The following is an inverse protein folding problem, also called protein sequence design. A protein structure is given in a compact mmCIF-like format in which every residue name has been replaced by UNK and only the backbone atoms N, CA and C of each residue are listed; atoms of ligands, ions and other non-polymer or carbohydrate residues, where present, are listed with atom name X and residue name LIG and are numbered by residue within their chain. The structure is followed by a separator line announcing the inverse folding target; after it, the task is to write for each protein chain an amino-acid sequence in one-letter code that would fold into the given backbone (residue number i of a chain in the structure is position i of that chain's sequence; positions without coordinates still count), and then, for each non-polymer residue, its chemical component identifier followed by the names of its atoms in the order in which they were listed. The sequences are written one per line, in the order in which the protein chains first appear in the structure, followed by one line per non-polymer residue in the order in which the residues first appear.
data_IF_573850502059
#
_entry.id   IF_573850502059
#
_cell.length_a   1.000
_cell.length_b   1.000
_cell.length_c   1.000
_cell.angle_alpha   90.00
_cell.angle_beta   90.00
_cell.angle_gamma   90.00
#
_symmetry.space_group_name_H-M   'P 1'
#
loop_
_entity.id
_entity.type
_entity.pdbx_description
1 polymer ?
#
# COMPACT_ATOMS: atom_id res chain seq x y z
N UNK A 1 -8.98 -26.55 2.72
CA UNK A 1 -10.19 -25.85 1.88
C UNK A 1 -10.59 -24.72 2.57
N UNK A 2 -11.16 -25.19 3.83
CA UNK A 2 -12.18 -23.79 4.55
C UNK A 2 -11.15 -22.94 5.20
N UNK A 3 -10.07 -22.61 5.39
CA UNK A 3 -9.06 -21.74 5.91
C UNK A 3 -9.11 -20.69 4.74
N UNK A 4 -8.96 -21.21 3.27
CA UNK A 4 -8.34 -19.83 2.66
C UNK A 4 -9.65 -19.34 2.02
N UNK A 5 -10.57 -20.05 1.73
CA UNK A 5 -11.81 -19.29 1.75
C UNK A 5 -12.92 -18.51 2.65
N UNK A 6 -12.02 -18.84 4.08
CA UNK A 6 -12.33 -17.45 5.27
C UNK A 6 -11.81 -16.31 5.01
N UNK A 7 -10.73 -16.44 4.65
CA UNK A 7 -9.67 -15.43 4.22
C UNK A 7 -10.14 -14.41 2.95
N UNK A 8 -10.55 -15.01 2.19
CA UNK A 8 -11.25 -14.60 0.93
C UNK A 8 -12.34 -14.07 1.24
N UNK A 9 -13.23 -14.46 1.76
CA UNK A 9 -14.55 -14.05 1.89
C UNK A 9 -14.95 -12.89 3.44
N UNK A 10 -13.57 -12.41 4.11
CA UNK A 10 -12.96 -11.83 4.62
C UNK A 10 -12.47 -10.48 4.01
N UNK A 11 -11.54 -10.23 3.39
CA UNK A 11 -11.26 -9.34 2.19
C UNK A 11 -11.61 -9.04 1.31
N UNK A 12 -13.11 -10.31 0.79
CA UNK A 12 -14.19 -9.63 -0.05
C UNK A 12 -15.18 -8.79 0.64
N UNK A 13 -15.41 -8.84 1.82
CA UNK A 13 -16.49 -8.51 2.84
C UNK A 13 -15.93 -6.97 3.80
N UNK A 14 -14.37 -7.29 3.65
CA UNK A 14 -13.65 -5.75 3.79
C UNK A 14 -14.04 -4.33 2.69
N UNK A 15 -13.51 -5.29 1.69
CA UNK A 15 -13.21 -4.52 0.15
C UNK A 15 -14.38 -3.68 -0.43
N UNK A 16 -15.71 -4.70 0.24
CA UNK A 16 -17.23 -4.02 -0.07
C UNK A 16 -17.66 -2.98 0.65
N UNK A 17 -17.02 -3.01 1.80
CA UNK A 17 -17.21 -2.24 3.01
C UNK A 17 -16.74 -1.21 3.95
N UNK A 18 -15.60 -0.67 2.84
CA UNK A 18 -14.66 0.41 3.41
C UNK A 18 -15.07 2.00 3.37
N UNK A 19 -16.61 2.21 2.84
CA UNK A 19 -17.11 3.35 3.09
C UNK A 19 -18.68 3.20 4.12
N UNK A 20 -18.38 1.31 4.46
CA UNK A 20 -19.66 1.93 5.63
C UNK A 20 -19.40 1.62 7.21
N UNK A 21 -20.07 1.37 7.83
CA UNK A 21 -19.00 0.86 9.31
C UNK A 21 -18.40 -0.60 9.23
N UNK A 22 -17.48 -0.90 10.26
CA UNK A 22 -16.95 -2.10 9.96
C UNK A 22 -17.10 -2.25 11.34
N UNK A 23 -17.52 -3.30 12.00
CA UNK A 23 -17.58 -4.70 13.23
C UNK A 23 -16.07 -5.84 12.92
N UNK A 24 -15.66 -5.91 13.77
CA UNK A 24 -14.49 -7.51 13.29
C UNK A 24 -15.41 -8.63 13.52
N UNK A 25 -16.10 -8.38 14.11
CA UNK A 25 -17.03 -9.75 14.12
C UNK A 25 -17.95 -9.86 12.89
N UNK A 26 -18.38 -8.63 12.39
CA UNK A 26 -18.78 -8.73 11.52
C UNK A 26 -18.20 -9.11 9.99
N UNK A 27 -16.85 -8.39 9.88
CA UNK A 27 -15.86 -9.67 8.96
C UNK A 27 -15.67 -10.94 9.81
N UNK A 28 -15.49 -11.64 10.60
CA UNK A 28 -15.48 -12.89 10.65
C UNK A 28 -16.57 -13.77 11.15
N UNK A 29 -18.23 -12.63 10.90
CA UNK A 29 -19.25 -13.64 10.59
C UNK A 29 -19.12 -13.82 9.12
N UNK A 30 -18.98 -13.05 8.13
CA UNK A 30 -18.48 -13.16 6.84
C UNK A 30 -17.97 -14.18 6.10
N UNK A 31 -16.52 -14.60 7.14
CA UNK A 31 -15.66 -15.39 6.92
C UNK A 31 -16.08 -16.80 7.42
N UNK A 32 -17.07 -16.59 8.47
CA UNK A 32 -17.35 -18.27 8.52
C UNK A 32 -16.87 -19.03 10.07
N UNK A 33 -15.80 -17.94 10.77
CA UNK A 33 -14.88 -18.21 11.71
C UNK A 33 -15.34 -17.27 12.89
N UNK A 34 -14.37 -17.83 14.10
CA UNK A 34 -14.44 -16.93 15.27
C UNK A 34 -13.27 -15.73 15.21
N UNK A 35 -13.65 -14.71 15.47
CA UNK A 35 -12.81 -13.00 15.43
C UNK A 35 -11.38 -13.65 15.88
N UNK A 36 -11.03 -14.55 17.21
CA UNK A 36 -9.75 -15.08 17.34
C UNK A 36 -8.82 -16.01 16.28
N UNK A 37 -9.42 -16.57 15.62
CA UNK A 37 -9.42 -17.00 14.56
C UNK A 37 -9.05 -16.63 13.57
N UNK A 38 -9.74 -15.79 13.06
CA UNK A 38 -9.63 -14.75 11.72
C UNK A 38 -8.69 -13.94 12.26
N UNK A 39 -8.10 -13.40 13.62
CA UNK A 39 -6.96 -12.60 13.64
C UNK A 39 -5.59 -13.21 13.66
N UNK A 40 -5.94 -14.29 14.28
CA UNK A 40 -3.88 -15.22 14.44
C UNK A 40 -4.08 -15.49 12.60
N UNK A 41 -5.37 -16.04 11.95
CA UNK A 41 -4.35 -16.10 10.30
C UNK A 41 -4.65 -15.49 9.40
N UNK A 42 -5.20 -14.08 10.05
CA UNK A 42 -5.04 -12.97 9.10
C UNK A 42 -3.40 -12.33 9.08
N UNK A 43 -3.34 -12.09 10.20
CA UNK A 43 -1.87 -11.88 10.58
C UNK A 43 -0.74 -12.07 10.27
N UNK A 44 -0.76 -13.79 10.26
CA UNK A 44 -0.13 -15.04 9.75
C UNK A 44 0.14 -14.52 8.71
N UNK A 45 -0.77 -14.68 7.63
CA UNK A 45 -1.10 -14.40 6.33
C UNK A 45 -0.44 -13.32 5.81
N UNK A 46 -1.05 -11.98 6.09
CA UNK A 46 -0.71 -10.48 5.63
C UNK A 46 0.16 -10.14 6.20
N UNK A 47 1.21 -10.13 7.78
CA UNK A 47 2.12 -9.50 8.67
C UNK A 47 1.31 -8.26 8.78
N UNK A 48 -0.39 -8.20 9.25
CA UNK A 48 -0.65 -7.14 9.87
C UNK A 48 -2.21 -7.55 10.15
N UNK A 49 -2.66 -6.26 11.24
CA UNK A 49 -3.88 -6.86 11.70
C UNK A 49 -5.34 -6.17 10.73
N UNK A 50 -6.29 -7.21 10.96
CA UNK A 50 -7.20 -6.85 10.23
C UNK A 50 -8.04 -5.23 10.14
N UNK A 51 -7.25 -4.28 11.38
CA UNK A 51 -7.89 -3.08 11.84
C UNK A 51 -6.29 -2.45 11.07
N UNK A 52 -5.09 -2.67 10.74
CA UNK A 52 -4.74 -1.95 10.11
C UNK A 52 -4.71 -1.82 8.57
N UNK A 53 -5.23 -3.25 8.01
CA UNK A 53 -5.78 -3.52 6.41
C UNK A 53 -6.59 -2.40 6.34
N UNK A 54 -8.12 -2.50 6.94
CA UNK A 54 -9.27 -2.02 6.80
C UNK A 54 -8.53 -0.28 6.90
N UNK A 55 -7.76 0.51 7.90
CA UNK A 55 -7.33 1.42 7.91
C UNK A 55 -6.07 2.08 6.23
N UNK A 56 -5.49 1.04 6.14
CA UNK A 56 -5.06 1.42 4.96
C UNK A 56 -5.51 1.39 3.63
N UNK A 57 -6.32 0.41 3.65
CA UNK A 57 -7.10 0.54 2.58
C UNK A 57 -8.25 1.89 2.23
N UNK A 58 -9.11 2.25 3.63
CA UNK A 58 -9.32 3.31 3.07
C UNK A 58 -8.84 4.40 3.05
N UNK A 59 -7.89 4.76 3.56
CA UNK A 59 -6.49 5.64 3.22
C UNK A 59 -6.14 5.53 1.76
N UNK A 60 -6.02 4.48 1.14
CA UNK A 60 -5.67 4.14 -0.31
C UNK A 60 -7.04 4.90 -1.22
N UNK A 61 -7.92 4.22 -0.78
CA UNK A 61 -9.50 4.46 -1.51
C UNK A 61 -9.98 6.22 -1.58
N UNK A 62 -9.78 6.79 -0.47
CA UNK A 62 -9.91 7.96 -0.04
C UNK A 62 -8.80 9.14 -0.96
N UNK A 63 -7.85 8.50 -0.98
CA UNK A 63 -6.40 8.99 -2.03
C UNK A 63 -7.15 9.14 -3.26
N UNK A 64 -7.38 8.02 -3.97
CA UNK A 64 -7.82 7.87 -5.02
C UNK A 64 -9.38 9.01 -5.42
N UNK A 65 -10.33 8.87 -4.34
CA UNK A 65 -11.42 10.07 -4.43
C UNK A 65 -10.74 10.95 -4.24
N UNK A 66 -9.90 11.62 -3.85
CA UNK A 66 -9.23 13.23 -3.73
C UNK A 66 -8.72 13.87 -5.12
N UNK A 67 -8.79 12.36 -5.59
CA UNK A 67 -8.06 12.85 -6.97
C UNK A 67 -9.09 12.95 -8.59
N UNK A 68 -9.99 11.95 -8.01
CA UNK A 68 -10.91 11.63 -9.14
C UNK A 68 -11.83 11.94 -9.06
N UNK A 69 -12.45 12.78 -7.88
CA UNK A 69 -13.50 13.87 -7.84
C UNK A 69 -13.51 15.02 -6.88
N UNK A 70 -14.70 15.65 -6.85
CA UNK A 70 -14.78 17.05 -6.37
C UNK A 70 -14.94 17.17 -4.98
N UNK A 71 -15.22 15.85 -4.59
CA UNK A 71 -15.54 16.04 -3.20
C UNK A 71 -14.81 16.22 -2.68
N UNK A 72 -15.47 17.36 -0.94
CA UNK A 72 -14.41 18.16 -0.21
C UNK A 72 -14.06 17.19 0.58
N UNK A 73 -12.58 17.34 1.41
CA UNK A 73 -11.95 16.41 2.35
C UNK A 73 -13.08 16.12 3.84
N UNK A 74 -13.69 16.98 3.82
CA UNK A 74 -14.53 16.81 5.07
C UNK A 74 -15.30 15.34 4.63
N UNK A 75 -16.27 15.43 3.64
CA UNK A 75 -17.03 14.32 3.19
C UNK A 75 -16.79 12.95 2.80
N UNK A 76 -15.23 13.27 2.26
CA UNK A 76 -14.60 11.88 2.32
C UNK A 76 -14.16 11.41 3.33
N UNK A 77 -13.64 12.13 4.39
CA UNK A 77 -13.53 11.78 5.80
C UNK A 77 -14.41 10.78 6.81
N UNK A 78 -15.73 11.57 6.31
CA UNK A 78 -16.82 10.97 7.02
C UNK A 78 -17.14 9.89 6.30
N UNK A 79 -16.98 9.60 4.92
CA UNK A 79 -17.45 8.13 3.64
C UNK A 79 -16.65 7.31 4.39
N UNK A 80 -14.96 7.21 4.74
CA UNK A 80 -14.33 6.84 4.83
C UNK A 80 -14.16 6.35 6.59
N UNK A 81 -15.43 6.66 6.85
CA UNK A 81 -15.78 6.85 8.69
C UNK A 81 -14.33 7.19 9.37
N UNK A 82 -14.13 8.51 9.08
CA UNK A 82 -13.23 8.99 9.97
C UNK A 82 -14.24 9.72 11.08
N UNK A 83 -13.89 9.60 12.34
CA UNK A 83 -14.90 10.29 13.15
C UNK A 83 -14.32 12.02 13.46
N UNK A 84 -13.36 13.00 12.26
CA UNK A 84 -13.26 13.84 12.11
C UNK A 84 -12.39 14.07 11.16
N UNK A 85 -12.67 15.58 10.25
CA UNK A 85 -11.04 15.79 9.42
C UNK A 85 -9.87 15.97 10.16
N UNK A 86 -9.87 16.29 11.16
CA UNK A 86 -8.49 16.20 11.95
C UNK A 86 -7.91 14.79 12.14
N UNK A 87 -8.29 13.99 12.54
CA UNK A 87 -8.48 12.27 12.40
C UNK A 87 -8.41 11.57 10.99
N UNK A 88 -8.57 11.85 10.19
CA UNK A 88 -8.71 11.78 9.10
C UNK A 88 -7.03 11.94 8.28
N UNK A 89 -6.91 13.78 8.66
CA UNK A 89 -5.82 14.41 8.10
C UNK A 89 -4.05 13.48 8.55
N UNK A 90 -4.75 13.56 9.87
CA UNK A 90 -3.46 12.52 10.53
C UNK A 90 -2.93 11.53 10.40
N UNK A 91 -4.11 10.45 10.49
CA UNK A 91 -4.04 9.45 9.68
C UNK A 91 -3.55 9.19 7.74
N UNK A 92 -3.84 9.99 7.49
CA UNK A 92 -3.83 10.42 6.06
C UNK A 92 -1.94 10.98 5.72
N UNK A 93 -1.62 11.92 6.39
CA UNK A 93 -0.45 12.42 6.85
C UNK A 93 0.63 11.76 7.31
N UNK A 94 0.37 10.83 7.94
CA UNK A 94 1.45 9.44 8.53
C UNK A 94 1.45 8.80 7.11
N UNK A 95 0.03 8.27 6.11
CA UNK A 95 0.12 6.78 5.87
C UNK A 95 1.31 7.99 4.29
N UNK A 96 0.84 9.30 3.61
CA UNK A 96 1.44 9.69 2.59
C UNK A 96 2.68 10.87 2.33
N UNK A 97 2.72 10.98 3.77
CA UNK A 97 3.73 11.94 4.19
C UNK A 97 3.21 13.59 3.88
N UNK A 98 2.45 13.70 3.36
CA UNK A 98 1.39 14.71 2.47
C UNK A 98 0.10 14.90 3.54
N UNK A 99 -0.70 16.26 3.30
CA UNK A 99 -1.92 16.44 3.47
C UNK A 99 -2.76 15.93 2.74
N UNK A 100 -4.18 15.83 2.76
CA UNK A 100 -5.07 15.39 1.74
C UNK A 100 -5.03 16.61 0.86
N UNK A 101 -5.11 18.22 1.27
CA UNK A 101 -5.16 19.20 0.58
C UNK A 101 -4.05 19.15 -0.52
N UNK A 102 -2.92 18.86 0.34
CA UNK A 102 -1.65 19.37 -0.86
C UNK A 102 -1.85 18.09 -2.08
N UNK A 103 -1.84 16.60 -1.51
CA UNK A 103 -2.23 15.44 -2.29
C UNK A 103 -2.78 15.91 -3.36
N UNK A 104 -3.99 16.01 -3.14
CA UNK A 104 -5.10 16.80 -4.39
C UNK A 104 -4.65 17.61 -5.04
N UNK A 105 -4.01 18.67 -4.52
CA UNK A 105 -3.71 19.58 -5.42
C UNK A 105 -2.16 18.96 -6.25
N UNK A 106 -1.71 17.92 -5.86
CA UNK A 106 -0.22 17.47 -6.58
C UNK A 106 -0.88 17.11 -8.09
N UNK A 107 -1.95 15.98 -7.42
CA UNK A 107 -2.92 15.46 -8.36
C UNK A 107 -2.13 13.77 -9.05
N UNK A 108 -1.49 13.50 -8.12
CA UNK A 108 -0.53 12.26 -8.08
C UNK A 108 -1.08 11.29 -7.16
N UNK A 109 -1.62 10.11 -7.97
CA UNK A 109 -1.92 9.42 -7.11
C UNK A 109 -0.81 7.88 -6.78
N UNK A 110 -0.70 7.34 -6.34
CA UNK A 110 0.11 5.83 -6.14
C UNK A 110 -0.63 5.14 -5.33
N UNK A 111 -0.39 3.87 -5.75
CA UNK A 111 -1.00 2.78 -5.79
C UNK A 111 -0.11 2.07 -4.46
N UNK A 112 -0.13 2.61 -2.65
CA UNK A 112 0.66 2.44 -1.69
C UNK A 112 0.23 1.58 -1.11
N UNK A 113 -0.92 0.84 -1.08
CA UNK A 113 -1.68 0.21 -0.28
C UNK A 113 -3.07 -0.42 -1.35
N UNK A 114 -2.22 -1.21 -2.42
CA UNK A 114 -3.04 -1.97 -3.21
C UNK A 114 -4.33 -3.04 -2.45
N UNK A 115 -5.06 -3.36 -2.71
CA UNK A 115 -6.04 -4.89 -2.48
C UNK A 115 -5.19 -5.91 -2.80
N UNK A 116 -5.46 -6.75 -1.49
CA UNK A 116 -5.02 -8.14 -2.08
C UNK A 116 -5.73 -9.22 -2.26
N UNK A 117 -4.92 -10.06 -2.92
CA UNK A 117 -6.11 -10.89 -3.92
C UNK A 117 -5.31 -12.21 -3.11
N UNK A 118 -6.29 -13.00 -3.06
CA UNK A 118 -5.61 -14.45 -2.79
C UNK A 118 -5.81 -15.32 -3.66
N UNK A 119 -4.59 -15.95 -4.39
CA UNK A 119 -4.36 -17.20 -5.17
C UNK A 119 -3.91 -18.69 -4.18
N UNK A 120 -4.50 -19.39 -4.99
CA UNK A 120 -3.54 -21.21 -4.42
C UNK A 120 -1.86 -20.85 -4.79
N UNK A 121 -1.28 -21.79 -3.72
CA UNK A 121 0.39 -21.85 -4.29
C UNK A 121 -0.10 -22.50 -5.46
N UNK A 122 0.57 -22.01 -6.37
CA UNK A 122 0.74 -23.23 -7.50
C UNK A 122 2.45 -24.16 -7.77
N UNK A 123 3.31 -22.96 -6.71
CA UNK A 123 4.14 -23.37 -6.46
C UNK A 123 5.61 -24.59 -6.22
N UNK A 124 6.30 -24.98 -7.67
CA UNK A 124 7.16 -26.33 -6.94
C UNK A 124 7.56 -26.07 -5.21
N UNK A 125 6.89 -27.00 -4.33
CA UNK A 125 7.42 -27.28 -3.04
C UNK A 125 6.99 -26.64 -2.25
N UNK A 126 5.94 -26.02 -2.38
CA UNK A 126 5.13 -25.02 -1.04
C UNK A 126 4.26 -26.43 -0.87
N UNK A 127 2.96 -26.50 -0.12
CA UNK A 127 1.84 -26.47 0.14
C UNK A 127 0.90 -25.96 -0.50
N UNK A 128 0.48 -26.65 -1.82
CA UNK A 128 -0.69 -26.81 -2.70
C UNK A 128 -1.29 -25.65 -2.18
N UNK A 129 -2.31 -25.43 -0.92
CA UNK A 129 -2.81 -25.18 -0.20
C UNK A 129 -2.82 -23.90 0.70
N UNK A 130 -1.76 -23.60 0.49
CA UNK A 130 -1.46 -22.44 1.24
C UNK A 130 -1.21 -21.11 0.43
N UNK A 131 -2.45 -20.11 0.99
CA UNK A 131 -2.45 -18.90 0.42
C UNK A 131 -1.54 -18.10 -0.32
N UNK A 132 -1.35 -17.76 -1.03
CA UNK A 132 -0.46 -16.61 -1.53
C UNK A 132 -1.05 -15.41 -2.08
N UNK A 133 -0.90 -14.40 -1.05
CA UNK A 133 -1.10 -13.28 -1.08
C UNK A 133 -0.61 -11.98 -1.94
N UNK A 134 -1.16 -11.61 -2.95
CA UNK A 134 -0.82 -10.81 -4.25
C UNK A 134 -1.37 -9.11 -3.91
N UNK A 135 -1.06 -8.27 -4.74
CA UNK A 135 -1.91 -7.27 -4.98
C UNK A 135 -2.68 -7.29 -6.38
N UNK A 136 -3.71 -6.69 -6.29
CA UNK A 136 -4.32 -6.50 -7.29
C UNK A 136 -3.49 -5.41 -8.23
N UNK A 137 -2.90 -5.77 -8.89
CA UNK A 137 -2.27 -5.72 -10.27
C UNK A 137 -2.74 -4.93 -11.68
N UNK A 138 -3.54 -5.00 -11.77
CA UNK A 138 -4.82 -4.87 -13.45
C UNK A 138 -4.59 -3.40 -13.75
N UNK A 139 -4.28 -2.63 -13.10
CA UNK A 139 -3.80 -1.26 -13.95
C UNK A 139 -2.46 -1.35 -14.16
N UNK A 140 -1.61 -1.83 -13.28
CA UNK A 140 -0.19 -1.92 -13.54
C UNK A 140 -0.09 -2.82 -15.23
N UNK A 141 -0.68 -3.71 -15.03
CA UNK A 141 -0.87 -4.46 -15.97
C UNK A 141 -0.80 -3.76 -17.38
N UNK A 142 -2.34 -3.05 -17.75
CA UNK A 142 -2.38 -2.14 -18.44
C UNK A 142 -1.36 -1.15 -18.89
N UNK A 143 -0.83 -0.86 -17.71
CA UNK A 143 0.03 0.43 -18.01
C UNK A 143 1.43 -0.27 -18.41
N UNK A 144 1.99 -1.23 -18.21
CA UNK A 144 2.98 -1.92 -18.88
C UNK A 144 2.76 -1.86 -20.43
N UNK A 145 1.48 -2.55 -20.58
CA UNK A 145 0.93 -2.62 -22.31
C UNK A 145 1.45 -1.38 -23.05
N UNK A 146 0.72 -0.17 -22.40
CA UNK A 146 0.70 1.18 -22.77
C UNK A 146 2.36 1.67 -23.16
N UNK A 147 2.97 1.22 -22.11
CA UNK A 147 4.53 1.63 -21.93
C UNK A 147 5.79 0.68 -23.01
N UNK A 148 4.74 -0.01 -23.85
CA UNK A 148 5.77 -0.82 -24.16
C UNK A 148 7.10 -0.52 -25.43
N UNK A 149 8.08 -1.28 -24.84
CA UNK A 149 9.26 -0.48 -25.67
C UNK A 149 10.34 0.29 -24.85
N UNK A 150 9.59 0.92 -23.53
CA UNK A 150 10.35 1.75 -22.67
C UNK A 150 10.60 0.82 -21.23
N UNK A 151 11.59 1.66 -20.56
CA UNK A 151 12.50 1.08 -19.21
C UNK A 151 11.53 0.87 -18.42
N UNK A 152 11.48 -0.14 -17.38
CA UNK A 152 10.76 -0.39 -15.84
C UNK A 152 11.90 0.03 -14.90
N UNK A 153 11.55 0.45 -13.93
CA UNK A 153 12.54 0.69 -12.71
C UNK A 153 11.96 -0.29 -12.05
N UNK A 154 12.23 -1.51 -10.97
CA UNK A 154 12.28 -2.07 -9.81
C UNK A 154 12.95 -1.53 -8.77
N UNK A 155 11.80 -0.79 -7.43
CA UNK A 155 12.63 -0.04 -6.83
C UNK A 155 12.09 -1.24 -5.30
N UNK A 156 13.28 -1.28 -4.38
CA UNK A 156 13.04 -2.10 -3.24
C UNK A 156 13.04 -1.61 -1.75
N UNK A 157 12.56 -1.86 -1.35
CA UNK A 157 12.85 -0.90 0.51
C UNK A 157 13.40 -2.29 1.32
N UNK A 158 14.94 -1.68 1.44
CA UNK A 158 15.57 -2.58 1.78
C UNK A 158 15.51 -2.54 3.83
N UNK A 159 15.57 -3.98 3.96
CA UNK A 159 15.53 -4.25 5.22
C UNK A 159 14.33 -3.93 5.76
N UNK A 160 13.49 -3.95 5.36
CA UNK A 160 11.49 -3.66 5.94
C UNK A 160 11.38 -4.70 6.85
N UNK A 161 11.81 -5.97 6.97
CA UNK A 161 11.02 -6.91 7.48
C UNK A 161 12.10 -6.68 8.85
N UNK A 162 13.26 -6.28 8.88
CA UNK A 162 14.32 -5.60 10.26
C UNK A 162 13.50 -4.15 10.45
N UNK A 163 13.06 -3.58 9.98
CA UNK A 163 12.20 -2.18 10.31
C UNK A 163 11.12 -2.45 11.52
N UNK A 164 10.67 -3.68 11.21
CA UNK A 164 9.58 -4.20 11.02
C UNK A 164 8.80 -5.13 12.67
N UNK A 165 10.49 -5.40 13.08
CA UNK A 165 10.79 -6.23 14.40
C UNK A 165 11.33 -5.74 15.05
N UNK A 166 12.07 -4.63 14.60
CA UNK A 166 12.85 -3.83 15.79
C UNK A 166 11.83 -2.51 16.42
N UNK A 167 11.42 -2.11 15.26
CA UNK A 167 10.41 -0.96 15.63
C UNK A 167 8.87 -0.74 15.55
N UNK A 168 8.41 -1.88 15.29
CA UNK A 168 6.85 -2.29 15.13
C UNK A 168 6.37 -2.01 13.70
N UNK A 169 5.67 -2.44 12.93
CA UNK A 169 4.62 -2.12 11.60
C UNK A 169 4.44 -0.76 11.56
N UNK A 170 4.19 -0.08 12.18
CA UNK A 170 4.07 1.48 11.62
C UNK A 170 5.39 2.31 11.25
N UNK A 171 6.24 1.50 12.07
CA UNK A 171 7.77 2.40 11.45
C UNK A 171 8.20 1.89 10.08
N UNK A 172 7.70 0.16 10.01
CA UNK A 172 7.91 0.06 8.57
C UNK A 172 6.54 0.55 7.00
N UNK A 173 5.13 0.85 7.97
CA UNK A 173 4.25 1.64 7.07
C UNK A 173 5.13 3.10 6.61
N UNK A 174 5.90 3.85 8.07
CA UNK A 174 6.52 5.14 7.31
C UNK A 174 7.71 4.67 6.33
N UNK A 175 8.49 3.24 6.46
CA UNK A 175 9.41 3.45 5.79
C UNK A 175 9.11 3.50 4.05
N UNK A 176 8.28 2.69 4.01
CA UNK A 176 6.85 2.49 2.64
C UNK A 176 6.56 3.68 2.17
N UNK A 177 6.44 4.18 3.00
CA UNK A 177 5.32 5.69 2.70
C UNK A 177 6.93 7.04 2.50
N UNK A 178 7.95 6.74 3.01
CA UNK A 178 9.46 7.48 2.54
C UNK A 178 9.47 6.86 1.63
N UNK A 179 9.97 5.62 1.28
CA UNK A 179 10.05 5.08 -0.04
C UNK A 179 9.23 5.20 -1.27
N UNK A 180 7.94 5.63 -1.47
CA UNK A 180 6.93 6.03 -2.23
C UNK A 180 7.06 7.86 -2.14
N UNK A 181 7.57 8.86 -1.40
CA UNK A 181 7.60 9.53 -1.40
C UNK A 181 9.10 9.80 -2.28
N UNK A 182 10.02 9.02 -1.96
CA UNK A 182 11.61 9.55 -2.42
C UNK A 182 11.33 9.10 -4.37
N UNK A 183 10.97 8.24 -4.18
CA UNK A 183 10.43 7.89 -5.59
C UNK A 183 10.18 9.00 -6.48
N UNK A 184 8.85 9.35 -5.91
CA UNK A 184 8.01 10.45 -6.23
C UNK A 184 8.86 11.71 -6.67
N UNK A 185 9.21 12.51 -5.82
CA UNK A 185 10.54 13.42 -5.61
C UNK A 185 11.61 13.04 -6.97
N UNK A 186 12.20 11.89 -7.14
CA UNK A 186 12.53 11.67 -8.36
C UNK A 186 12.67 11.14 -9.89
N UNK A 187 11.35 11.32 -10.07
CA UNK A 187 10.66 11.05 -11.35
C UNK A 187 9.45 12.49 -11.60
N UNK A 188 9.34 12.60 -12.90
CA UNK A 188 8.86 13.25 -13.94
C UNK A 188 6.97 13.44 -12.91
N UNK A 189 5.74 14.22 -12.94
CA UNK A 189 5.19 14.03 -12.49
C UNK A 189 4.16 13.18 -13.07
N UNK A 190 3.88 12.90 -14.11
CA UNK A 190 3.73 11.95 -14.89
C UNK A 190 3.64 10.94 -15.10
N UNK A 191 4.84 10.12 -14.72
CA UNK A 191 5.43 9.18 -14.35
C UNK A 191 4.64 8.30 -13.18
N UNK A 192 4.09 7.05 -13.66
CA UNK A 192 3.57 6.01 -12.51
C UNK A 192 4.45 5.42 -12.09
N UNK A 193 3.79 4.75 -11.07
CA UNK A 193 4.63 4.13 -9.69
C UNK A 193 3.55 3.41 -9.34
N UNK A 194 4.05 1.84 -8.61
CA UNK A 194 2.75 0.99 -8.06
C UNK A 194 3.55 0.19 -7.10
N UNK A 195 3.20 -0.11 -6.23
CA UNK A 195 3.80 -1.20 -4.90
C UNK A 195 3.04 -2.53 -5.18
N UNK A 196 3.79 -3.36 -5.65
CA UNK A 196 3.60 -5.01 -6.21
C UNK A 196 3.59 -5.83 -4.95
N UNK A 197 4.78 -5.44 -3.94
CA UNK A 197 4.91 -6.71 -3.34
C UNK A 197 4.93 -5.60 -1.37
N UNK A 198 5.34 -6.25 -0.61
CA UNK A 198 5.76 -5.70 0.79
C UNK A 198 6.44 -4.36 0.78
N UNK A 199 7.54 -4.52 0.27
CA UNK A 199 8.84 -3.65 -0.23
C UNK A 199 8.94 -3.32 -1.76
N UNK A 200 8.34 -3.92 -2.59
CA UNK A 200 8.92 -3.58 -4.28
C UNK A 200 7.31 -2.39 -4.56
N UNK A 201 8.42 -1.90 -5.19
CA UNK A 201 7.95 -0.85 -5.89
C UNK A 201 8.01 -1.02 -7.57
N UNK A 202 7.51 -0.79 -8.49
CA UNK A 202 7.40 -0.49 -10.08
C UNK A 202 7.33 0.51 -10.54
N UNK A 203 8.06 1.30 -10.86
CA UNK A 203 8.30 2.92 -12.06
C UNK A 203 8.25 2.61 -13.38
N UNK A 204 7.14 2.70 -13.62
CA UNK A 204 6.75 2.95 -15.62
C UNK A 204 7.57 4.05 -16.23
N UNK A 205 8.90 4.21 -17.06
CA UNK A 205 9.41 5.61 -16.61
C UNK A 205 8.97 6.16 -17.71
N UNK A 206 8.71 5.44 -18.82
CA UNK A 206 8.02 5.68 -20.04
C UNK A 206 9.61 6.26 -21.21
N UNK A 207 10.67 6.11 -20.74
CA UNK A 207 12.20 6.22 -21.36
C UNK A 207 11.97 5.45 -22.18
N UNK A 208 12.73 5.40 -23.44
CA UNK A 208 13.54 4.39 -24.40
C UNK A 208 14.91 4.34 -24.16
N UNK A 209 15.68 5.42 -23.42
CA UNK A 209 16.98 5.68 -23.30
C UNK A 209 17.54 5.37 -21.96
N UNK A 210 18.48 4.65 -21.94
CA UNK A 210 18.83 3.94 -20.64
C UNK A 210 19.53 4.57 -19.67
N UNK A 211 20.21 6.10 -20.51
CA UNK A 211 20.82 6.97 -19.31
C UNK A 211 19.95 7.87 -18.67
N UNK A 212 18.17 8.14 -19.31
CA UNK A 212 17.22 8.37 -18.71
C UNK A 212 16.96 7.60 -17.49
N UNK A 213 16.81 6.44 -17.85
CA UNK A 213 16.95 5.81 -16.61
C UNK A 213 17.71 5.70 -15.29
N UNK A 214 18.48 5.41 -16.35
CA UNK A 214 20.12 5.24 -14.86
C UNK A 214 20.33 6.75 -14.06
N UNK A 215 19.89 7.94 -14.35
CA UNK A 215 19.47 9.27 -14.19
C UNK A 215 18.32 9.19 -13.03
N UNK A 216 17.67 8.61 -13.45
CA UNK A 216 16.27 8.03 -12.88
C UNK A 216 16.80 7.78 -11.12
N UNK A 217 17.16 6.14 -11.55
CA UNK A 217 17.72 5.49 -10.25
C UNK A 217 18.21 6.26 -9.57
N UNK A 218 19.69 6.79 -10.19
CA UNK A 218 20.63 7.75 -8.96
C UNK A 218 19.92 8.38 -8.09
N UNK A 219 18.93 9.03 -8.66
CA UNK A 219 18.38 10.24 -7.84
C UNK A 219 17.22 9.62 -7.19
N UNK A 220 17.12 8.63 -7.07
CA UNK A 220 16.38 7.75 -6.06
C UNK A 220 17.33 7.15 -5.52
N UNK A 221 18.50 6.57 -5.68
CA UNK A 221 19.52 6.05 -4.74
C UNK A 221 20.06 7.31 -3.62
N UNK A 222 20.55 8.78 -4.38
CA UNK A 222 20.68 9.57 -3.77
C UNK A 222 19.80 9.97 -2.03
N UNK A 223 18.56 9.03 -1.57
CA UNK A 223 18.10 9.28 -0.64
C UNK A 223 18.17 8.04 -0.21
N UNK A 224 18.88 7.32 0.06
CA UNK A 224 19.28 6.20 0.84
C UNK A 224 20.45 6.65 2.05
N UNK A 225 20.06 5.79 2.84
CA UNK A 225 20.46 6.68 4.28
C UNK A 225 19.98 7.92 4.75
N UNK A 226 19.50 8.42 4.22
CA UNK A 226 18.82 9.86 4.54
C UNK A 226 17.74 9.29 5.80
N UNK A 227 17.90 10.13 7.26
CA UNK A 227 17.22 9.51 8.46
C UNK A 227 15.78 9.94 8.53
N UNK A 228 14.91 9.44 8.70
CA UNK A 228 13.21 8.84 8.83
C UNK A 228 13.47 9.43 10.74
N UNK A 229 12.06 10.29 10.61
CA UNK A 229 11.20 10.81 11.92
C UNK A 229 10.77 9.74 12.10
N UNK A 230 10.77 9.24 13.70
CA UNK A 230 9.66 8.09 14.57
C UNK A 230 10.14 8.64 15.58
N UNK A 231 8.58 8.72 16.13
CA UNK A 231 8.01 9.01 17.47
C UNK A 231 9.46 10.05 18.11
N UNK A 232 10.40 10.01 19.01
CA UNK A 232 11.53 10.56 19.58
C UNK A 232 12.75 10.24 18.76
N UNK A 233 12.60 9.69 17.85
CA UNK A 233 14.15 9.19 17.22
C UNK A 233 14.29 9.39 15.88
N UNK A 234 14.82 8.68 15.33
CA UNK A 234 15.21 8.35 13.79
C UNK A 234 15.64 7.24 13.56
N UNK A 235 15.47 6.48 12.24
CA UNK A 235 15.72 5.43 11.76
C UNK A 235 16.43 5.71 10.34
N UNK A 236 16.92 5.19 9.18
CA UNK A 236 17.56 5.24 7.90
C UNK A 236 17.32 3.79 7.44
N UNK A 237 17.09 3.77 6.11
CA UNK A 237 17.10 3.03 5.31
C UNK A 237 17.54 3.15 4.08
N UNK A 238 18.22 1.81 3.25
CA UNK A 238 18.34 2.33 1.44
C UNK A 238 16.97 1.96 0.78
N UNK A 239 17.11 2.01 -0.68
CA UNK A 239 16.41 1.62 -1.55
C UNK A 239 17.33 1.25 -2.72
#
# INVERSE_FOLDING_TARGET
MHRFLSLIMALEYIEANLTNPISLEDVATAACISLSHLHRMFTRVFGCTLKEYITRRRLCSAAYDLIHSKTPITDLAFAYQYSSVESFSRAFRRHFRTSPSSFRRQNRFSHLYPKIILTPNSGKGGDPMAPVPKYDLSELSKRILDAKGTYILDVDTDNLVQINDELGWEAGDIAIAETAARIRKSIPPETAFFRIAADEFIVITGQDQLQAVEDIAQRILAYSHEPVAWNDTTFAFSV
#
